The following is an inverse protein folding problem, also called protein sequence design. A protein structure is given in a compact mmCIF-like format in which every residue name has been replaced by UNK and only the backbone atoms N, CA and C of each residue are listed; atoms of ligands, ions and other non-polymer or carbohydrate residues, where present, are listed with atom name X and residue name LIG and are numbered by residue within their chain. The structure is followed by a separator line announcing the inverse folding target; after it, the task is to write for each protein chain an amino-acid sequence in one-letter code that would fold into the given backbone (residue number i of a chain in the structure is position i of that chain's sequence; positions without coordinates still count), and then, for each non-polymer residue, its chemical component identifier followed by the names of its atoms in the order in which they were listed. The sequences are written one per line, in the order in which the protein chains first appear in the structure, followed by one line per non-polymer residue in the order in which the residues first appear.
data_IF_783697952514
#
_entry.id   IF_783697952514
#
_cell.length_a   1.000
_cell.length_b   1.000
_cell.length_c   1.000
_cell.angle_alpha   90.00
_cell.angle_beta   90.00
_cell.angle_gamma   90.00
#
_symmetry.space_group_name_H-M   'P 1'
#
loop_
_entity.id
_entity.type
_entity.pdbx_description
1 polymer ?
#
# COMPACT_ATOMS: atom_id res chain seq x y z
N UNK A 1 -18.22 -8.63 9.40
CA UNK A 1 -19.51 -8.32 10.19
C UNK A 1 -19.16 -9.64 11.14
N UNK A 2 -19.30 -10.75 11.11
CA UNK A 2 -19.43 -12.01 11.99
C UNK A 2 -18.00 -11.70 12.93
N UNK A 3 -16.88 -11.25 12.81
CA UNK A 3 -16.03 -11.26 13.68
C UNK A 3 -16.31 -10.02 14.56
N UNK A 4 -16.51 -9.06 14.28
CA UNK A 4 -17.21 -8.07 14.37
C UNK A 4 -18.06 -7.74 15.83
N UNK A 5 -19.43 -8.33 15.21
CA UNK A 5 -20.26 -8.92 15.86
C UNK A 5 -19.62 -10.01 17.89
N UNK A 6 -19.30 -10.62 17.10
CA UNK A 6 -18.08 -11.52 18.27
C UNK A 6 -17.38 -10.68 19.10
N UNK A 7 -16.56 -10.53 18.62
CA UNK A 7 -15.04 -9.93 19.55
C UNK A 7 -14.60 -8.27 19.52
N UNK A 8 -16.08 -7.55 18.77
CA UNK A 8 -15.77 -5.98 18.35
C UNK A 8 -14.53 -5.74 18.28
N UNK A 9 -13.70 -4.74 18.65
CA UNK A 9 -12.59 -4.27 18.29
C UNK A 9 -11.26 -5.71 18.48
N UNK A 10 -11.77 -6.23 19.15
CA UNK A 10 -10.44 -7.08 19.03
C UNK A 10 -10.50 -8.23 18.00
N UNK A 11 -11.48 -8.60 16.99
CA UNK A 11 -11.30 -8.80 15.91
C UNK A 11 -10.44 -8.44 14.76
N UNK A 12 -9.70 -7.61 15.54
CA UNK A 12 -8.76 -6.45 14.69
C UNK A 12 -7.00 -7.42 15.05
N UNK A 13 -7.37 -7.81 15.80
CA UNK A 13 -6.16 -8.62 16.29
C UNK A 13 -5.67 -10.11 15.57
N UNK A 14 -7.04 -10.49 15.20
CA UNK A 14 -7.13 -11.77 14.68
C UNK A 14 -7.03 -11.54 12.79
N UNK A 15 -7.13 -10.42 12.68
CA UNK A 15 -7.54 -10.30 10.86
C UNK A 15 -5.84 -10.22 10.35
N UNK A 16 -5.48 -10.85 9.19
CA UNK A 16 -4.41 -11.33 8.69
C UNK A 16 -4.42 -10.67 6.99
N UNK A 17 -4.23 -9.46 6.35
CA UNK A 17 -4.66 -8.82 5.26
C UNK A 17 -4.31 -7.45 5.27
N UNK A 18 -4.68 -7.18 3.93
CA UNK A 18 -4.81 -5.90 3.78
C UNK A 18 -5.96 -5.05 3.60
N UNK A 19 -6.65 -4.28 4.39
CA UNK A 19 -8.01 -3.73 4.72
C UNK A 19 -8.61 -2.55 5.35
N UNK A 20 -9.34 -1.68 4.50
CA UNK A 20 -9.73 -0.53 5.19
C UNK A 20 -11.35 -0.73 5.05
N UNK A 21 -12.59 -0.74 6.25
CA UNK A 21 -13.63 -0.67 6.15
C UNK A 21 -14.46 0.12 7.32
N UNK A 22 -15.87 0.09 6.93
CA UNK A 22 -16.34 1.12 7.71
C UNK A 22 -17.93 -0.41 8.41
N UNK A 23 -18.21 0.11 9.40
CA UNK A 23 -19.25 -0.91 10.20
C UNK A 23 -20.14 -0.35 10.64
N UNK A 24 -21.50 0.03 10.30
CA UNK A 24 -22.75 0.63 11.20
C UNK A 24 -22.93 -0.25 11.93
N UNK A 25 -23.26 0.00 13.21
CA UNK A 25 -23.78 -0.38 14.41
C UNK A 25 -25.19 0.22 14.67
N UNK A 26 -25.88 -0.28 14.22
CA UNK A 26 -27.17 0.58 14.34
C UNK A 26 -27.66 0.05 16.47
N UNK A 27 -27.34 -0.74 16.57
CA UNK A 27 -27.69 -0.89 18.06
C UNK A 27 -26.90 -0.04 18.72
N UNK A 28 -25.65 0.44 18.87
CA UNK A 28 -24.51 1.35 19.61
C UNK A 28 -24.75 2.70 18.56
N UNK A 29 -25.57 2.98 17.94
CA UNK A 29 -25.61 4.23 17.19
C UNK A 29 -24.27 4.54 16.73
N UNK A 30 -23.43 3.81 16.17
CA UNK A 30 -22.13 4.32 16.36
C UNK A 30 -21.24 3.89 14.83
N UNK A 31 -20.63 4.64 14.04
CA UNK A 31 -19.80 4.28 12.95
C UNK A 31 -17.95 3.36 13.55
N UNK A 32 -18.05 2.21 12.88
CA UNK A 32 -16.46 1.65 13.11
C UNK A 32 -15.86 1.51 11.78
N UNK A 33 -14.67 2.48 12.29
CA UNK A 33 -13.81 2.43 11.05
C UNK A 33 -12.36 1.92 11.29
N UNK A 34 -11.55 1.43 10.46
CA UNK A 34 -10.59 0.49 10.75
C UNK A 34 -10.04 0.57 9.22
N UNK A 35 -8.16 0.73 9.35
CA UNK A 35 -7.49 0.85 8.36
C UNK A 35 -6.11 -0.17 8.99
N UNK A 36 -5.68 -1.20 7.89
CA UNK A 36 -5.07 -2.05 8.01
C UNK A 36 -3.50 -1.33 9.07
N UNK A 37 -3.00 -2.73 9.94
CA UNK A 37 -1.50 -2.25 10.31
C UNK A 37 -0.62 -1.66 9.54
N UNK A 38 0.12 -1.88 8.26
CA UNK A 38 0.59 -1.12 7.60
C UNK A 38 0.14 -0.15 6.85
N UNK A 39 -1.45 0.11 6.80
CA UNK A 39 -2.19 0.83 5.77
C UNK A 39 -2.05 0.99 4.49
N UNK A 40 -2.08 -0.08 4.17
CA UNK A 40 -2.07 -0.49 2.55
C UNK A 40 -3.33 -0.19 2.35
N UNK A 41 -4.41 0.06 2.84
CA UNK A 41 -5.41 0.31 2.28
C UNK A 41 -5.71 1.38 2.51
N UNK A 42 -5.65 2.06 1.26
CA UNK A 42 -6.38 3.74 2.04
C UNK A 42 -7.28 4.25 2.65
N UNK A 43 -7.49 4.92 3.67
CA UNK A 43 -8.13 5.41 4.35
C UNK A 43 -8.82 6.85 4.51
N UNK A 44 -9.52 8.06 3.28
CA UNK A 44 -9.54 9.25 4.00
C UNK A 44 -10.87 9.48 4.50
N UNK A 45 -10.92 11.01 5.45
CA UNK A 45 -12.06 10.63 6.16
C UNK A 45 -12.40 12.66 6.47
N UNK A 46 -13.20 12.89 6.09
CA UNK A 46 -13.92 14.21 6.59
C UNK A 46 -14.30 14.53 7.79
N UNK A 47 -14.38 15.40 8.47
CA UNK A 47 -15.71 15.62 10.09
C UNK A 47 -15.21 17.14 10.13
N UNK A 48 -16.47 17.88 9.85
CA UNK A 48 -16.71 19.36 9.95
C UNK A 48 -18.44 19.06 10.64
N UNK A 49 -18.65 19.88 11.57
CA UNK A 49 -19.78 20.42 12.03
C UNK A 49 -21.13 19.33 11.82
N UNK A 50 -20.48 18.11 12.54
CA UNK A 50 -21.25 16.66 12.29
C UNK A 50 -21.59 16.50 11.12
N UNK A 51 -20.72 16.58 9.90
CA UNK A 51 -20.81 16.09 9.09
C UNK A 51 -19.81 14.41 8.33
N UNK A 52 -20.27 13.51 8.28
CA UNK A 52 -18.81 12.28 8.58
C UNK A 52 -18.93 12.37 7.06
N UNK A 53 -17.78 12.23 6.21
CA UNK A 53 -17.76 11.68 4.89
C UNK A 53 -16.73 10.49 4.86
N UNK A 54 -16.39 9.51 4.21
CA UNK A 54 -15.45 8.65 3.66
C UNK A 54 -15.06 7.78 2.92
N UNK A 55 -13.78 7.96 2.64
CA UNK A 55 -13.89 6.80 1.24
C UNK A 55 -12.22 6.40 1.26
N UNK A 56 -12.04 5.53 -0.14
CA UNK A 56 -10.65 5.50 -0.36
C UNK A 56 -9.47 6.81 -1.08
N UNK A 57 -10.16 7.08 -1.72
CA UNK A 57 -9.91 8.40 -2.55
C UNK A 57 -10.09 9.94 -2.32
N UNK A 58 -9.69 11.13 -1.99
CA UNK A 58 -10.43 12.25 -1.67
C UNK A 58 -11.34 12.52 -2.46
N UNK A 59 -11.08 12.42 -4.13
CA UNK A 59 -12.27 13.12 -5.18
C UNK A 59 -13.80 12.12 -4.90
N UNK A 60 -13.79 11.17 -4.08
CA UNK A 60 -14.62 10.51 -3.96
C UNK A 60 -15.64 11.84 -2.46
N UNK A 61 -15.34 12.14 -1.58
CA UNK A 61 -15.30 13.07 -0.81
C UNK A 61 -15.62 14.53 -1.27
N UNK A 62 -15.08 14.94 -2.70
CA UNK A 62 -15.00 15.83 -3.08
C UNK A 62 -16.19 16.09 -3.81
N UNK A 63 -16.87 15.15 -4.08
CA UNK A 63 -18.55 14.77 -4.77
C UNK A 63 -19.70 15.23 -3.88
N UNK A 64 -19.51 15.75 -2.41
CA UNK A 64 -20.19 15.86 -1.68
C UNK A 64 -20.31 17.52 -1.49
N UNK A 65 -21.66 18.11 -1.57
CA UNK A 65 -22.15 19.71 -1.86
C UNK A 65 -21.80 20.33 -0.48
N UNK A 66 -21.69 19.43 0.43
CA UNK A 66 -21.08 19.96 1.26
C UNK A 66 -19.70 19.97 2.41
N UNK A 67 -19.02 19.11 0.85
CA UNK A 67 -17.81 19.43 1.81
C UNK A 67 -16.75 20.56 1.14
N UNK A 68 -16.20 21.38 1.83
CA UNK A 68 -14.93 22.26 2.00
C UNK A 68 -14.04 22.22 1.55
N UNK A 69 -13.39 22.68 0.37
CA UNK A 69 -12.67 22.93 -0.55
C UNK A 69 -11.10 24.03 -0.05
N UNK A 70 -11.48 23.79 1.31
CA UNK A 70 -10.05 24.86 1.77
C UNK A 70 -9.13 24.02 2.02
N UNK A 71 -7.50 24.58 1.40
CA UNK A 71 -6.51 24.30 1.45
C UNK A 71 -5.57 23.98 2.98
N UNK A 72 -5.02 22.85 3.24
CA UNK A 72 -4.37 23.24 4.74
C UNK A 72 -2.93 23.75 4.31
N UNK A 73 -2.38 24.87 4.85
CA UNK A 73 -1.62 25.44 4.78
C UNK A 73 -0.44 24.66 5.63
N UNK A 74 -0.54 24.15 6.53
CA UNK A 74 0.77 22.95 6.94
C UNK A 74 0.80 21.88 6.16
N UNK A 75 -0.12 21.16 5.78
CA UNK A 75 -0.19 19.97 4.83
C UNK A 75 0.73 20.68 3.66
N UNK A 76 0.62 21.60 2.74
CA UNK A 76 1.62 22.21 2.10
C UNK A 76 2.90 22.36 2.38
N UNK A 77 3.16 23.03 3.34
CA UNK A 77 4.66 23.24 4.02
C UNK A 77 5.17 21.81 4.35
N UNK A 78 4.16 20.37 4.63
CA UNK A 78 5.17 19.36 4.96
C UNK A 78 5.22 18.87 3.26
N UNK A 79 4.01 18.85 2.13
CA UNK A 79 4.54 18.64 0.73
C UNK A 79 5.74 18.85 0.36
N UNK A 80 6.07 20.07 0.77
CA UNK A 80 7.40 20.69 -0.03
C UNK A 80 8.66 20.52 1.04
N UNK A 81 8.52 19.76 2.23
CA UNK A 81 9.57 19.70 2.98
C UNK A 81 9.38 18.04 2.60
N UNK A 82 8.61 17.04 2.13
CA UNK A 82 9.01 15.55 2.43
C UNK A 82 8.49 15.03 1.02
N UNK A 83 8.01 15.73 -0.32
CA UNK A 83 7.54 15.20 -1.03
C UNK A 83 6.01 14.92 -1.29
N UNK A 84 5.35 14.67 0.53
CA UNK A 84 4.10 14.01 0.08
C UNK A 84 3.49 14.73 1.47
N UNK A 85 2.34 14.66 1.43
CA UNK A 85 1.23 15.15 2.68
C UNK A 85 1.30 13.81 3.59
N UNK A 86 2.26 14.05 4.98
CA UNK A 86 2.39 12.98 6.43
C UNK A 86 1.02 12.62 6.46
N UNK A 87 0.41 11.50 6.87
CA UNK A 87 -0.63 10.82 7.94
C UNK A 87 -0.27 11.28 9.25
N UNK A 88 -1.28 12.23 9.82
CA UNK A 88 -2.53 11.60 9.46
C UNK A 88 -3.34 12.70 8.65
N UNK A 89 -2.58 14.05 8.20
CA UNK A 89 -2.88 15.35 7.50
C UNK A 89 -3.34 14.73 6.21
N UNK A 90 -4.20 15.87 5.26
CA UNK A 90 -4.63 15.96 4.33
C UNK A 90 -4.49 17.08 3.87
N UNK A 91 -4.37 17.12 2.44
CA UNK A 91 -4.10 18.68 1.58
C UNK A 91 -5.37 19.61 1.96
N UNK A 92 -6.58 19.21 2.40
CA UNK A 92 -7.89 19.97 2.72
C UNK A 92 -7.75 20.09 4.21
N UNK A 93 -8.41 21.19 4.56
CA UNK A 93 -8.73 21.58 6.12
C UNK A 93 -9.68 20.59 6.81
N UNK A 94 -9.96 19.92 7.84
CA UNK A 94 -11.13 19.22 8.47
C UNK A 94 -11.30 18.23 7.72
N UNK A 95 -10.06 17.10 6.86
CA UNK A 95 -9.85 15.95 6.47
C UNK A 95 -8.77 15.38 7.06
N UNK A 96 -8.86 13.92 6.72
CA UNK A 96 -7.47 13.03 7.68
C UNK A 96 -7.44 11.49 6.87
N UNK A 97 -6.37 11.47 6.85
CA UNK A 97 -6.19 9.89 6.94
C UNK A 97 -6.25 9.16 8.21
N UNK A 98 -6.78 8.22 7.81
CA UNK A 98 -6.51 7.33 9.00
C UNK A 98 -5.27 6.70 9.33
N UNK A 99 -4.62 6.59 10.53
CA UNK A 99 -3.19 6.50 10.61
C UNK A 99 -3.28 4.83 10.66
N UNK A 100 -2.25 3.84 10.39
CA UNK A 100 -2.26 2.50 10.37
C UNK A 100 -1.99 2.34 11.25
N UNK A 101 -2.76 0.99 11.33
CA UNK A 101 -2.97 -0.04 12.57
C UNK A 101 -3.89 0.54 13.77
N UNK A 102 -4.98 1.46 12.92
CA UNK A 102 -5.63 2.57 13.59
C UNK A 102 -7.01 2.12 13.31
N UNK A 103 -8.26 2.30 14.08
CA UNK A 103 -9.47 2.18 14.51
C UNK A 103 -10.37 3.86 14.88
N UNK A 104 -11.37 3.95 14.37
CA UNK A 104 -12.10 5.37 14.58
C UNK A 104 -13.54 4.50 15.23
N UNK A 105 -14.32 5.47 15.95
CA UNK A 105 -15.40 5.07 16.24
C UNK A 105 -15.88 6.55 16.58
N UNK A 106 -17.09 6.85 15.46
CA UNK A 106 -18.04 7.82 15.66
C UNK A 106 -19.06 7.70 15.94
N UNK A 107 -19.47 8.19 17.40
CA UNK A 107 -20.96 8.09 18.28
C UNK A 107 -21.64 8.98 17.53
N UNK A 108 -23.08 8.56 16.94
CA UNK A 108 -23.83 9.22 15.82
C UNK A 108 -24.70 10.13 16.93
N UNK A 109 -25.18 10.23 18.16
CA UNK A 109 -25.64 10.62 18.79
C UNK A 109 -24.92 11.95 19.63
N UNK A 110 -24.16 11.80 19.72
CA UNK A 110 -22.97 12.99 20.44
C UNK A 110 -22.29 13.69 19.33
N UNK A 111 -22.36 12.94 18.08
CA UNK A 111 -21.35 13.52 17.17
C UNK A 111 -19.60 13.46 17.56
N UNK A 112 -19.46 12.76 18.88
CA UNK A 112 -17.76 12.70 18.79
C UNK A 112 -17.44 11.63 18.09
N UNK A 113 -15.94 11.69 17.66
CA UNK A 113 -14.89 10.69 16.99
C UNK A 113 -13.86 10.61 17.79
N UNK A 114 -13.72 9.51 17.65
CA UNK A 114 -12.57 9.30 19.46
C UNK A 114 -11.59 8.22 17.95
N UNK A 115 -10.05 8.49 17.95
CA UNK A 115 -9.30 7.10 17.68
C UNK A 115 -8.87 6.45 18.23
N UNK A 116 -8.30 5.26 17.94
CA UNK A 116 -7.69 3.97 19.04
C UNK A 116 -7.00 3.28 17.89
N UNK A 117 -5.40 3.11 18.66
CA UNK A 117 -4.27 2.56 17.94
C UNK A 117 -4.53 0.86 18.62
N UNK A 118 -4.68 0.05 17.38
CA UNK A 118 -4.64 -1.73 17.58
C UNK A 118 -3.67 -2.12 17.46
N UNK A 119 -2.55 -1.58 16.89
CA UNK A 119 -1.10 -1.90 15.91
C UNK A 119 -0.05 -1.16 16.07
N UNK A 120 1.08 -1.37 16.10
CA UNK A 120 2.33 -0.38 16.37
C UNK A 120 3.61 -1.50 15.94
N UNK A 121 4.17 -0.98 15.03
CA UNK A 121 5.75 -1.44 14.61
C UNK A 121 6.46 -1.29 15.48
N UNK A 122 6.69 -0.41 16.53
CA UNK A 122 7.54 -0.44 17.50
C UNK A 122 7.56 -1.68 18.44
N UNK A 123 6.45 -1.98 18.68
CA UNK A 123 6.09 -3.44 19.70
C UNK A 123 6.61 -4.25 19.54
N UNK A 124 6.45 -4.55 17.97
CA UNK A 124 7.11 -5.67 16.66
C UNK A 124 8.56 -5.37 17.34
N UNK A 125 9.33 -4.10 16.82
CA UNK A 125 10.62 -4.07 16.97
C UNK A 125 11.18 -4.41 18.34
N UNK A 126 11.01 -3.57 19.21
CA UNK A 126 11.09 -3.81 20.15
C UNK A 126 11.28 -4.73 21.34
N UNK A 127 10.71 -6.02 20.48
CA UNK A 127 11.08 -7.66 21.46
C UNK A 127 12.13 -7.83 20.97
N UNK A 128 12.64 -8.90 22.14
CA UNK A 128 13.75 -9.25 22.71
C UNK A 128 14.13 -9.25 21.23
N UNK A 129 15.58 -9.41 20.68
CA UNK A 129 16.06 -10.14 19.34
C UNK A 129 15.85 -11.80 20.04
N UNK A 130 15.71 -12.95 18.73
CA UNK A 130 15.77 -13.93 18.70
C UNK A 130 17.63 -14.47 18.94
N UNK A 131 17.54 -15.25 19.41
CA UNK A 131 19.11 -15.74 19.55
C UNK A 131 19.20 -17.37 18.83
N UNK A 132 19.18 -17.13 17.28
CA UNK A 132 19.15 -18.10 16.68
C UNK A 132 20.20 -18.26 15.30
N UNK A 133 20.66 -19.00 14.47
CA UNK A 133 21.82 -19.12 14.01
C UNK A 133 21.53 -18.17 12.59
N UNK A 134 22.37 -18.00 11.54
CA UNK A 134 22.27 -17.31 10.25
C UNK A 134 21.53 -17.87 9.68
N UNK A 135 21.68 -19.78 9.17
CA UNK A 135 20.98 -20.40 8.56
C UNK A 135 19.28 -20.71 8.83
N UNK A 136 19.24 -21.04 10.17
CA UNK A 136 17.81 -20.73 10.85
C UNK A 136 16.76 -19.65 11.15
N UNK A 137 17.93 -18.36 10.91
CA UNK A 137 17.33 -16.92 10.65
C UNK A 137 16.63 -16.74 8.94
N UNK A 138 17.23 -17.55 8.45
CA UNK A 138 17.30 -17.63 6.89
C UNK A 138 16.07 -17.85 6.46
N UNK A 139 15.97 -19.14 7.04
CA UNK A 139 14.98 -20.68 7.32
C UNK A 139 13.42 -20.23 7.81
N UNK A 140 13.60 -19.69 9.20
CA UNK A 140 12.18 -18.88 9.53
C UNK A 140 12.13 -17.61 8.53
N UNK A 141 12.50 -16.55 7.71
CA UNK A 141 12.39 -15.58 7.11
C UNK A 141 11.60 -16.54 5.74
N UNK A 142 12.14 -17.47 5.27
CA UNK A 142 11.33 -17.45 4.08
C UNK A 142 10.32 -18.37 4.41
N UNK A 143 9.47 -18.87 5.63
CA UNK A 143 8.88 -19.70 6.22
C UNK A 143 7.79 -18.77 5.92
N UNK A 144 8.35 -17.26 6.97
CA UNK A 144 7.55 -16.62 7.35
C UNK A 144 6.55 -15.40 5.92
N UNK A 145 7.80 -14.82 4.95
CA UNK A 145 7.94 -14.66 3.66
C UNK A 145 6.35 -15.30 2.77
N UNK A 146 7.17 -16.76 2.76
CA UNK A 146 5.81 -17.47 2.09
C UNK A 146 4.69 -17.48 2.12
N UNK A 147 4.58 -17.51 3.52
CA UNK A 147 3.17 -17.69 4.30
C UNK A 147 2.45 -16.15 4.08
N UNK A 148 3.39 -14.71 4.22
CA UNK A 148 2.37 -14.11 3.64
C UNK A 148 2.13 -13.65 2.31
N UNK A 149 3.66 -13.87 1.42
CA UNK A 149 3.02 -13.95 -0.15
C UNK A 149 2.01 -14.91 -0.45
N UNK A 150 1.67 -15.88 -0.25
CA UNK A 150 0.78 -17.10 -0.02
C UNK A 150 -0.73 -16.51 0.34
N UNK A 151 -0.66 -15.76 1.14
CA UNK A 151 -1.97 -15.06 1.78
C UNK A 151 -2.54 -14.05 0.67
N UNK A 152 -1.22 -13.39 -0.14
CA UNK A 152 -2.02 -12.31 -1.33
C UNK A 152 -2.14 -12.99 -2.20
N UNK A 153 -1.87 -14.27 -2.81
CA UNK A 153 -2.24 -14.61 -4.11
C UNK A 153 -3.94 -15.18 -4.03
N UNK A 154 -4.47 -15.60 -2.53
CA UNK A 154 -5.88 -15.68 -2.17
C UNK A 154 -6.55 -14.41 -3.07
N UNK A 155 -7.48 -14.77 -4.40
CA UNK A 155 -8.06 -13.89 -4.75
C UNK A 155 -9.00 -14.19 -6.20
N UNK A 156 -10.66 -13.74 -5.68
CA UNK A 156 -11.38 -14.01 -6.92
C UNK A 156 -10.63 -14.01 -8.28
N UNK A 157 -9.67 -12.86 -8.46
CA UNK A 157 -9.63 -12.48 -9.60
C UNK A 157 -7.87 -13.02 -10.32
N UNK A 158 -7.38 -12.67 -11.42
CA UNK A 158 -6.11 -13.22 -12.22
C UNK A 158 -5.32 -11.96 -11.22
N UNK A 159 -4.16 -12.63 -10.47
CA UNK A 159 -3.08 -11.92 -9.68
C UNK A 159 -2.08 -11.82 -10.51
N UNK A 160 -1.15 -10.77 -10.59
CA UNK A 160 -0.07 -10.81 -11.30
C UNK A 160 1.23 -10.31 -10.46
N UNK A 161 2.40 -10.22 -10.89
CA UNK A 161 3.67 -9.41 -9.91
C UNK A 161 4.52 -8.65 -10.88
N UNK A 162 4.80 -7.56 -9.49
CA UNK A 162 6.04 -6.46 -10.75
C UNK A 162 7.03 -7.09 -10.45
N UNK A 163 8.17 -7.13 -11.55
CA UNK A 163 9.35 -7.86 -11.78
C UNK A 163 10.07 -6.69 -11.93
N UNK A 164 11.12 -6.18 -11.05
CA UNK A 164 12.14 -4.72 -11.54
C UNK A 164 13.38 -5.22 -11.73
N UNK A 165 14.00 -6.92 -11.44
CA UNK A 165 15.09 -7.22 -11.38
C UNK A 165 15.57 -7.27 -10.35
N UNK A 166 15.40 -5.88 -8.83
CA UNK A 166 15.84 -5.46 -7.50
C UNK A 166 15.49 -7.62 -6.65
N UNK A 167 16.30 -7.09 -6.04
CA UNK A 167 16.58 -8.17 -5.12
C UNK A 167 15.36 -8.51 -3.86
N UNK A 168 14.13 -7.64 -3.67
CA UNK A 168 13.09 -7.73 -3.43
C UNK A 168 11.65 -8.24 -3.95
N UNK A 169 11.70 -8.07 -5.50
CA UNK A 169 11.07 -8.69 -6.46
C UNK A 169 11.51 -9.90 -6.83
N UNK A 170 12.37 -10.40 -6.83
CA UNK A 170 12.73 -11.30 -7.43
C UNK A 170 12.72 -12.20 -6.09
N UNK A 171 13.05 -11.86 -4.94
CA UNK A 171 12.31 -12.52 -3.61
C UNK A 171 11.13 -13.28 -4.19
N UNK A 172 10.16 -12.40 -3.86
CA UNK A 172 9.05 -12.63 -4.22
C UNK A 172 8.60 -13.19 -5.30
N UNK A 173 8.77 -12.99 -6.20
CA UNK A 173 8.45 -13.57 -7.00
C UNK A 173 8.72 -15.37 -7.34
N UNK A 174 10.18 -15.24 -6.84
CA UNK A 174 10.94 -16.87 -6.75
C UNK A 174 9.90 -17.47 -5.67
N UNK A 175 9.22 -17.05 -5.09
CA UNK A 175 9.11 -18.02 -3.79
C UNK A 175 7.55 -18.07 -3.94
N UNK A 176 6.95 -17.36 -4.85
CA UNK A 176 5.71 -17.56 -5.45
C UNK A 176 5.67 -18.67 -6.56
N UNK A 177 6.59 -18.14 -7.68
CA UNK A 177 7.11 -19.15 -8.54
C UNK A 177 7.29 -20.97 -8.05
N UNK A 178 8.19 -20.83 -6.99
CA UNK A 178 8.37 -22.26 -6.43
C UNK A 178 7.29 -22.62 -5.80
N UNK A 179 6.11 -22.35 -5.40
CA UNK A 179 5.15 -22.90 -4.76
C UNK A 179 3.71 -22.79 -5.45
N UNK A 180 4.12 -22.22 -6.62
CA UNK A 180 3.07 -22.95 -8.02
C UNK A 180 2.83 -23.16 -8.96
N UNK A 181 2.14 -24.39 -9.04
CA UNK A 181 2.47 -25.69 -10.51
C UNK A 181 2.46 -24.27 -11.79
N UNK A 182 1.48 -23.44 -11.55
CA UNK A 182 1.11 -22.53 -13.19
C UNK A 182 1.97 -21.83 -13.00
N UNK A 183 2.46 -21.06 -14.56
CA UNK A 183 3.44 -19.51 -14.52
C UNK A 183 2.69 -19.03 -13.87
N UNK A 184 3.29 -17.94 -13.08
CA UNK A 184 3.53 -16.95 -12.62
C UNK A 184 3.43 -15.94 -13.48
N UNK A 185 2.37 -14.74 -13.74
CA UNK A 185 2.79 -13.49 -14.62
C UNK A 185 3.21 -12.81 -14.03
N UNK A 186 4.37 -12.21 -14.81
CA UNK A 186 5.01 -11.04 -13.93
C UNK A 186 5.19 -9.68 -14.89
N UNK A 187 5.22 -8.88 -14.76
CA UNK A 187 5.28 -7.45 -15.56
C UNK A 187 6.23 -6.58 -15.04
N UNK A 188 6.69 -5.92 -16.32
CA UNK A 188 8.35 -5.08 -16.09
C UNK A 188 7.51 -3.69 -17.19
N UNK A 189 8.50 -2.62 -16.45
CA UNK A 189 8.67 -1.60 -17.90
C UNK A 189 9.93 -1.41 -17.83
N UNK A 190 10.21 -1.36 -19.26
CA UNK A 190 11.74 -1.11 -19.62
C UNK A 190 11.98 0.81 -19.90
N UNK A 191 12.70 1.64 -19.85
CA UNK A 191 13.27 2.45 -20.06
C UNK A 191 14.34 2.64 -21.51
N UNK A 192 14.32 3.95 -22.37
CA UNK A 192 15.28 3.99 -23.15
C UNK A 192 16.49 3.97 -22.58
N UNK A 193 17.08 4.99 -21.54
CA UNK A 193 17.84 4.90 -20.59
C UNK A 193 18.70 3.91 -20.22
N UNK A 194 19.95 3.23 -20.79
CA UNK A 194 20.56 2.03 -20.65
C UNK A 194 20.69 2.28 -18.96
N UNK A 195 20.94 3.48 -18.81
CA UNK A 195 21.72 3.68 -17.16
C UNK A 195 20.23 3.25 -16.60
N UNK A 196 19.27 3.05 -16.40
CA UNK A 196 18.07 3.20 -15.61
C UNK A 196 17.25 2.02 -16.00
N UNK A 197 17.83 1.28 -16.94
CA UNK A 197 16.59 0.02 -17.60
C UNK A 197 17.31 -1.17 -16.94
N UNK A 198 15.94 -1.56 -16.15
CA UNK A 198 16.05 -2.87 -15.52
C UNK A 198 15.58 -3.98 -15.75
N UNK A 199 14.82 -3.59 -17.04
CA UNK A 199 13.61 -4.86 -17.60
C UNK A 199 15.04 -5.67 -18.18
N UNK A 200 16.09 -5.66 -18.88
CA UNK A 200 17.25 -7.06 -19.69
C UNK A 200 17.38 -7.65 -18.11
N UNK A 201 17.57 -7.36 -16.60
CA UNK A 201 17.81 -8.19 -15.85
C UNK A 201 16.47 -9.17 -15.33
N UNK A 202 15.34 -8.11 -15.29
CA UNK A 202 14.07 -9.04 -15.02
C UNK A 202 13.58 -9.63 -15.85
N UNK A 203 14.07 -9.42 -17.23
CA UNK A 203 13.42 -10.71 -18.40
C UNK A 203 14.86 -12.46 -18.17
N UNK A 204 15.57 -11.69 -17.57
CA UNK A 204 16.57 -12.99 -17.03
C UNK A 204 15.75 -13.50 -16.24
N UNK A 205 15.82 -13.34 -15.35
CA UNK A 205 15.18 -13.58 -13.66
C UNK A 205 13.75 -14.79 -14.21
N UNK A 206 13.29 -13.52 -14.76
CA UNK A 206 11.75 -14.43 -15.50
C UNK A 206 12.20 -16.05 -16.24
N UNK A 207 12.88 -15.68 -17.12
CA UNK A 207 13.25 -17.11 -17.75
C UNK A 207 13.86 -17.67 -16.90
N UNK A 208 14.70 -17.21 -15.63
CA UNK A 208 15.09 -18.40 -14.93
C UNK A 208 14.23 -19.48 -14.26
N UNK A 209 13.52 -18.35 -13.67
CA UNK A 209 12.14 -18.99 -13.26
C UNK A 209 10.83 -19.35 -13.44
N UNK A 210 10.47 -19.49 -15.09
CA UNK A 210 9.83 -19.53 -16.02
C UNK A 210 8.26 -19.38 -15.88
N UNK A 211 8.43 -18.03 -15.51
CA UNK A 211 7.25 -16.91 -15.23
C UNK A 211 6.40 -16.73 -16.64
N UNK A 212 5.11 -16.64 -16.69
CA UNK A 212 4.22 -15.88 -17.86
C UNK A 212 4.96 -13.92 -17.96
N UNK A 213 6.07 -13.91 -18.38
CA UNK A 213 7.17 -12.51 -18.24
C UNK A 213 6.10 -11.60 -19.67
N UNK A 214 5.60 -10.30 -19.02
CA UNK A 214 5.66 -9.49 -19.92
C UNK A 214 6.50 -8.15 -19.63
N UNK A 215 6.93 -7.97 -21.03
CA UNK A 215 7.68 -6.50 -20.93
C UNK A 215 7.16 -5.16 -21.52
N UNK A 216 7.26 -4.20 -21.09
CA UNK A 216 6.86 -2.78 -21.82
C UNK A 216 7.90 -1.92 -22.03
N UNK A 217 8.16 -1.35 -22.81
CA UNK A 217 9.14 -0.41 -23.28
C UNK A 217 8.63 1.46 -23.55
N UNK A 218 8.81 2.28 -22.33
CA UNK A 218 7.92 3.16 -22.19
C UNK A 218 8.73 3.94 -22.84
N UNK A 219 8.50 5.13 -24.05
CA UNK A 219 8.99 6.19 -24.37
C UNK A 219 8.67 7.55 -23.59
N UNK A 220 9.75 8.00 -24.06
CA UNK A 220 9.63 9.57 -23.28
C UNK A 220 8.52 10.37 -23.44
N UNK A 221 7.72 10.05 -24.76
CA UNK A 221 6.41 10.40 -25.20
C UNK A 221 5.39 10.27 -24.45
N UNK A 222 5.50 9.09 -24.10
CA UNK A 222 4.06 8.42 -23.15
C UNK A 222 3.87 8.28 -21.65
N UNK A 223 5.82 8.66 -21.21
CA UNK A 223 5.65 9.22 -19.83
C UNK A 223 5.38 10.59 -20.09
N UNK A 224 5.66 11.74 -20.72
CA UNK A 224 5.28 12.77 -20.36
C UNK A 224 3.73 12.89 -20.81
N UNK A 225 2.96 12.46 -21.99
CA UNK A 225 1.30 11.79 -21.76
C UNK A 225 0.53 11.40 -20.28
N UNK A 226 1.49 10.61 -19.03
CA UNK A 226 0.79 10.89 -17.43
C UNK A 226 0.46 11.92 -17.36
N UNK A 227 1.21 12.77 -16.93
CA UNK A 227 1.93 13.88 -16.11
C UNK A 227 0.79 14.58 -16.35
N UNK A 228 -0.05 15.14 -17.04
CA UNK A 228 -0.85 15.71 -16.68
C UNK A 228 -2.24 15.02 -16.20
N UNK A 229 -2.20 13.29 -15.97
CA UNK A 229 -3.13 12.55 -15.74
C UNK A 229 -2.64 12.17 -14.00
N UNK A 230 -1.54 12.76 -13.53
CA UNK A 230 -1.43 12.73 -12.11
C UNK A 230 -2.18 13.21 -11.23
N UNK A 231 -2.33 14.11 -11.25
CA UNK A 231 -3.60 15.02 -10.78
C UNK A 231 -5.07 13.87 -10.29
N UNK A 232 -5.24 13.70 -11.18
CA UNK A 232 -6.66 12.77 -11.39
C UNK A 232 -6.11 11.10 -10.42
N UNK A 233 -5.13 10.25 -10.77
CA UNK A 233 -4.56 9.25 -9.83
C UNK A 233 -4.00 9.50 -8.33
N UNK A 234 -3.46 10.70 -8.23
CA UNK A 234 -3.16 10.63 -6.96
C UNK A 234 -3.72 11.95 -6.32
N UNK A 235 -4.90 11.82 -5.31
CA UNK A 235 -5.75 12.92 -4.72
C UNK A 235 -5.14 14.07 -4.40
N UNK A 236 -3.78 13.78 -3.57
CA UNK A 236 -2.62 14.70 -3.12
C UNK A 236 -1.64 14.95 -3.96
N UNK A 237 -0.92 16.30 -3.55
CA UNK A 237 0.41 16.30 -4.41
C UNK A 237 1.08 15.33 -3.76
N UNK A 238 1.87 14.65 -4.63
CA UNK A 238 2.86 13.62 -4.40
C UNK A 238 4.12 13.52 -5.80
N UNK A 239 5.44 13.75 -5.09
CA UNK A 239 6.42 14.25 -5.68
C UNK A 239 7.53 13.00 -6.20
N UNK A 240 6.93 12.18 -5.91
CA UNK A 240 7.80 10.63 -6.14
C UNK A 240 7.74 10.28 -7.46
N UNK A 241 9.16 10.26 -8.01
CA UNK A 241 9.30 9.81 -9.83
C UNK A 241 8.65 8.79 -10.16
N UNK A 242 8.93 7.58 -9.08
CA UNK A 242 7.91 6.58 -9.39
C UNK A 242 6.86 6.16 -9.90
N UNK A 243 6.14 7.66 -9.69
CA UNK A 243 4.34 7.65 -9.86
C UNK A 243 4.38 7.69 -11.32
N UNK A 244 5.12 7.89 -12.43
CA UNK A 244 4.76 7.43 -14.02
C UNK A 244 5.04 5.63 -14.25
N UNK A 245 6.16 5.29 -14.22
CA UNK A 245 6.63 4.22 -14.32
C UNK A 245 5.41 3.28 -13.72
N UNK A 246 4.95 3.27 -12.37
CA UNK A 246 3.98 2.88 -11.82
C UNK A 246 2.65 2.80 -12.10
N UNK A 247 2.36 3.94 -12.84
CA UNK A 247 1.23 4.36 -13.56
C UNK A 247 1.34 3.18 -15.16
N UNK A 248 2.42 3.28 -15.51
CA UNK A 248 2.27 2.73 -16.65
C UNK A 248 2.56 1.20 -16.41
N UNK A 249 2.62 0.29 -15.64
CA UNK A 249 3.23 -0.92 -15.30
C UNK A 249 1.77 -1.29 -15.22
N UNK A 250 1.06 -0.85 -14.52
CA UNK A 250 -0.39 -0.91 -13.32
C UNK A 250 -1.32 -0.84 -14.84
N UNK A 251 -0.95 0.11 -15.64
CA UNK A 251 -1.99 0.00 -16.78
C UNK A 251 -1.61 -1.27 -17.70
N UNK A 252 -0.46 -1.70 -18.32
CA UNK A 252 -0.27 -2.82 -18.80
C UNK A 252 -0.63 -4.06 -17.91
N UNK A 253 -0.43 -4.38 -16.99
CA UNK A 253 -0.71 -5.56 -15.85
C UNK A 253 -2.34 -5.58 -15.82
N UNK A 254 -3.08 -4.39 -16.08
CA UNK A 254 -4.54 -3.95 -16.06
C UNK A 254 -5.21 -4.68 -17.54
N UNK A 255 -4.34 -5.25 -18.54
CA UNK A 255 -4.51 -5.95 -19.64
C UNK A 255 -5.10 -7.72 -19.64
N UNK A 256 -4.55 -7.82 -18.89
CA UNK A 256 -3.85 -9.42 -18.11
C UNK A 256 -4.51 -9.88 -17.11
N UNK A 257 -4.45 -8.90 -15.66
CA UNK A 257 -4.66 -9.13 -14.36
C UNK A 257 -5.36 -8.29 -13.84
N UNK A 258 -6.50 -8.28 -13.18
CA UNK A 258 -6.94 -7.70 -12.02
C UNK A 258 -5.76 -6.72 -10.72
N UNK A 259 -5.73 -8.09 -10.17
CA UNK A 259 -4.39 -7.47 -9.11
C UNK A 259 -3.22 -7.67 -9.43
N UNK A 260 -1.74 -7.01 -9.33
CA UNK A 260 -0.76 -7.03 -9.20
C UNK A 260 -0.15 -6.78 -7.69
N UNK A 261 0.95 -7.88 -7.60
CA UNK A 261 1.22 -7.76 -6.23
C UNK A 261 3.09 -7.01 -6.38
N UNK A 262 3.13 -5.72 -5.40
CA UNK A 262 4.42 -5.60 -5.74
C UNK A 262 5.73 -5.83 -4.34
N UNK A 263 6.77 -5.53 -4.37
CA UNK A 263 7.39 -5.59 -3.19
C UNK A 263 8.08 -4.94 -2.31
N UNK A 264 7.29 -3.77 -2.44
CA UNK A 264 7.24 -2.44 -1.47
C UNK A 264 7.08 -2.84 0.36
N UNK A 265 8.23 -2.04 0.95
CA UNK A 265 8.57 -2.31 1.93
C UNK A 265 9.97 -3.54 1.98
N UNK A 266 10.35 -3.59 1.22
CA UNK A 266 11.69 -4.62 1.43
C UNK A 266 12.51 -3.78 1.78
N UNK A 267 12.90 -2.93 1.33
CA UNK A 267 14.22 -2.29 1.38
C UNK A 267 13.77 -1.57 2.59
N UNK A 268 12.91 -1.23 3.39
CA UNK A 268 12.43 -0.64 4.89
C UNK A 268 12.37 -1.27 5.68
N UNK A 269 12.11 -2.77 5.72
CA UNK A 269 12.24 -4.18 6.57
C UNK A 269 13.71 -4.65 7.00
N UNK A 270 14.65 -4.50 5.59
CA UNK A 270 15.48 -5.44 5.73
C UNK A 270 16.90 -4.72 4.86
N UNK A 271 16.60 -2.82 5.38
CA UNK A 271 17.59 -1.87 5.44
C UNK A 271 18.52 -2.19 3.95
N UNK A 272 17.36 -2.28 3.14
CA UNK A 272 18.32 -2.54 1.77
C UNK A 272 18.41 -0.62 0.71
N UNK A 273 18.52 0.09 1.40
CA UNK A 273 18.83 1.17 0.60
C UNK A 273 20.16 1.90 1.60
N UNK A 274 20.67 2.22 0.44
CA UNK A 274 22.14 2.82 0.92
C UNK A 274 22.06 4.08 1.80
N UNK A 275 20.96 4.91 1.77
CA UNK A 275 21.01 5.89 2.80
C UNK A 275 20.91 5.48 4.35
N UNK A 276 21.02 4.42 4.50
CA UNK A 276 21.07 3.60 6.07
C UNK A 276 22.29 3.70 6.38
N UNK A 277 23.11 3.22 5.21
CA UNK A 277 24.82 3.62 5.58
C UNK A 277 25.23 4.37 6.30
N UNK A 278 24.92 6.13 5.98
CA UNK A 278 25.37 7.26 6.64
C UNK A 278 24.27 7.64 7.95
N UNK A 279 23.44 6.82 8.18
CA UNK A 279 22.96 6.74 9.80
C UNK A 279 23.17 6.09 10.75
N UNK A 280 24.80 5.01 10.71
CA UNK A 280 25.06 4.42 11.45
C UNK A 280 26.46 5.05 12.56
#
# INVERSE_FOLDING_TARGET
LHAYSEWGSAALQKFIGMFAFVIYDENKKQLFACRDRAGVKPFFYYFKDGLFLFGSELKALLQHPSFTKEINTDAVAAFLQFGYVPTPNCIFNDTYKLKPGHYLILDLQTKTLQTTRYWNVYDAYNKPKLDISLPDAITETEKVLTSAFQYRMVSDVPVGVFLSGGYDSTCVTAILQKNNSEKIKTFTIGVPDAGLNEAPFAKQIANYLGTDHTEYYCTQKEALEIVPQLPFFYDEPFADSSAIPTTLVSRIAREKVTVALSADAGDEIFAGYNRYDYMV
#
